data_IF_693599195587
#
_entry.id   IF_693599195587
#
_cell.length_a   1.000
_cell.length_b   1.000
_cell.length_c   1.000
_cell.angle_alpha   90.00
_cell.angle_beta   90.00
_cell.angle_gamma   90.00
#
_symmetry.space_group_name_H-M   'P 1'
#
loop_
_entity.id
_entity.type
_entity.pdbx_description
1 polymer ?
#
# COMPACT_ATOMS: atom_id res chain seq x y z
N UNK A 1 3.93 14.35 -16.69
CA UNK A 1 4.53 12.97 -16.03
C UNK A 1 3.56 12.12 -15.61
N UNK A 2 3.12 10.61 -16.11
CA UNK A 2 2.67 9.66 -15.22
C UNK A 2 3.44 9.21 -13.78
N UNK A 3 3.13 9.19 -13.33
CA UNK A 3 3.63 7.94 -11.70
C UNK A 3 3.51 6.53 -12.50
N UNK A 4 4.58 6.31 -12.64
CA UNK A 4 4.32 4.45 -12.82
C UNK A 4 4.68 3.57 -11.44
N UNK A 5 4.37 4.60 -11.13
CA UNK A 5 4.59 3.94 -9.32
C UNK A 5 3.30 3.53 -8.24
N UNK A 6 3.57 2.71 -7.18
CA UNK A 6 2.51 2.50 -6.85
C UNK A 6 2.70 2.22 -4.77
N UNK A 7 2.73 2.84 -3.95
CA UNK A 7 3.30 2.26 -2.76
C UNK A 7 2.00 1.52 -1.61
N UNK A 8 2.00 0.79 -1.64
CA UNK A 8 1.45 -0.81 -0.55
C UNK A 8 1.63 -0.65 0.44
N UNK A 9 0.79 -0.53 1.46
CA UNK A 9 0.60 -0.65 2.51
C UNK A 9 -0.20 -1.79 3.54
N UNK A 10 -0.88 -2.67 2.42
CA UNK A 10 -1.74 -3.91 2.95
C UNK A 10 -2.04 -5.13 2.25
N UNK A 11 -2.49 -5.54 2.00
CA UNK A 11 -2.67 -6.46 0.77
C UNK A 11 -1.92 -6.51 -0.28
N UNK A 12 -1.83 -5.74 -0.78
CA UNK A 12 -0.78 -5.70 -2.18
C UNK A 12 0.38 -5.92 -1.54
N UNK A 13 0.56 -5.81 -0.77
CA UNK A 13 2.15 -5.99 -0.07
C UNK A 13 2.87 -7.60 -0.73
N UNK A 14 1.70 -8.46 -0.76
CA UNK A 14 2.28 -9.54 -0.97
C UNK A 14 2.28 -9.68 -2.58
N UNK A 15 2.90 -10.07 -2.89
CA UNK A 15 3.18 -9.81 -4.31
C UNK A 15 2.22 -10.78 -5.23
N UNK A 16 2.29 -11.78 -4.67
CA UNK A 16 1.00 -12.84 -5.32
C UNK A 16 -0.37 -12.18 -5.49
N UNK A 17 -0.65 -11.18 -4.60
CA UNK A 17 -2.08 -10.97 -4.63
C UNK A 17 -1.79 -9.54 -5.80
N UNK A 18 -0.80 -9.17 -6.28
CA UNK A 18 -0.75 -7.87 -6.45
C UNK A 18 -0.44 -8.80 -8.09
N UNK A 19 0.38 -9.78 -8.40
CA UNK A 19 0.19 -10.32 -9.55
C UNK A 19 -1.25 -10.77 -10.24
N UNK A 20 -1.92 -11.33 -8.73
CA UNK A 20 -3.44 -11.27 -9.21
C UNK A 20 -4.60 -10.41 -9.45
N UNK A 21 -4.09 -8.79 -9.28
CA UNK A 21 -4.97 -7.62 -9.50
C UNK A 21 -4.25 -7.46 -11.35
N UNK A 22 -3.37 -7.29 -11.11
CA UNK A 22 -2.60 -6.94 -12.29
C UNK A 22 -2.92 -7.34 -13.82
N UNK A 23 -2.83 -8.66 -13.07
CA UNK A 23 -3.23 -9.90 -14.34
C UNK A 23 -1.91 -10.04 -14.62
N UNK A 24 -0.75 -10.35 -14.17
CA UNK A 24 0.55 -10.45 -15.20
C UNK A 24 1.35 -10.90 -13.78
N UNK A 25 2.63 -11.92 -14.17
CA UNK A 25 3.51 -11.77 -13.29
C UNK A 25 4.21 -10.90 -13.08
N UNK A 26 4.07 -10.84 -11.70
CA UNK A 26 4.99 -9.94 -10.66
C UNK A 26 6.86 -9.74 -10.57
N UNK A 27 7.27 -11.10 -11.49
CA UNK A 27 8.53 -11.17 -12.16
C UNK A 27 8.98 -9.84 -13.07
N UNK A 28 8.03 -9.12 -13.66
CA UNK A 28 7.91 -7.86 -14.57
C UNK A 28 8.00 -7.11 -13.98
N UNK A 29 7.53 -6.78 -12.62
CA UNK A 29 7.89 -5.31 -11.70
C UNK A 29 8.25 -5.49 -10.56
N UNK A 30 9.54 -4.02 -10.99
CA UNK A 30 10.13 -4.73 -9.82
C UNK A 30 9.53 -3.77 -8.45
N UNK A 31 10.32 -4.20 -7.16
CA UNK A 31 9.39 -3.64 -5.81
C UNK A 31 10.76 -3.58 -4.95
N UNK A 32 10.42 -2.54 -3.77
CA UNK A 32 11.43 -2.24 -3.11
C UNK A 32 10.52 -1.63 -1.87
N UNK A 33 11.30 -1.76 0.02
CA UNK A 33 10.69 -1.51 0.48
C UNK A 33 10.63 0.05 0.82
N UNK A 34 9.92 0.34 1.35
CA UNK A 34 9.34 2.44 1.51
C UNK A 34 8.81 2.76 2.47
N UNK A 35 8.92 3.35 3.03
CA UNK A 35 8.24 4.53 4.15
C UNK A 35 7.26 5.48 4.14
N UNK A 36 6.07 5.77 4.21
CA UNK A 36 5.57 6.79 4.22
C UNK A 36 5.54 7.60 5.49
N UNK A 37 5.45 8.80 5.25
CA UNK A 37 5.61 9.09 6.64
C UNK A 37 3.49 10.45 6.65
N UNK A 38 3.42 10.93 7.86
CA UNK A 38 2.58 11.75 7.66
C UNK A 38 1.19 10.73 7.56
N UNK A 39 1.31 9.44 8.15
CA UNK A 39 -0.35 8.39 8.05
C UNK A 39 -0.53 7.86 8.54
N UNK A 40 -1.42 6.87 8.96
CA UNK A 40 -1.87 6.53 10.03
C UNK A 40 -2.74 4.73 9.17
N UNK A 41 -2.26 3.67 9.48
CA UNK A 41 -3.12 2.62 9.06
C UNK A 41 -4.02 1.89 9.71
N UNK A 42 -4.85 1.88 9.57
CA UNK A 42 -5.84 1.31 10.75
C UNK A 42 -6.84 -0.19 10.13
N UNK A 43 -7.17 -1.25 10.85
CA UNK A 43 -7.93 -2.02 10.45
C UNK A 43 -9.72 -1.18 9.78
N UNK A 44 -9.97 -2.32 8.94
CA UNK A 44 -11.03 -1.82 8.61
C UNK A 44 -12.24 -2.85 8.99
N UNK A 45 -13.40 -2.52 9.43
CA UNK A 45 -14.15 -3.40 10.78
C UNK A 45 -14.64 -4.33 9.85
N UNK A 46 -14.25 -5.62 10.28
CA UNK A 46 -15.43 -6.29 9.72
C UNK A 46 -14.15 -7.21 8.57
N UNK A 47 -13.43 -6.32 8.20
CA UNK A 47 -12.91 -7.11 6.48
C UNK A 47 -11.09 -7.51 7.13
N UNK A 48 -10.43 -8.31 6.04
CA UNK A 48 -9.28 -8.29 6.49
C UNK A 48 -8.13 -7.26 5.92
N UNK A 49 -7.89 -6.20 5.45
CA UNK A 49 -7.10 -5.29 5.00
C UNK A 49 -7.87 -4.03 5.67
N UNK A 50 -6.66 -3.12 5.35
CA UNK A 50 -7.11 -1.84 6.02
C UNK A 50 -7.12 -0.96 5.51
N UNK A 51 -7.35 0.44 6.35
CA UNK A 51 -7.86 1.69 5.00
C UNK A 51 -6.37 2.59 5.55
N UNK A 52 -6.07 3.62 5.05
CA UNK A 52 -5.05 4.58 4.97
C UNK A 52 -5.40 6.04 5.24
N UNK A 53 -5.14 6.98 6.57
CA UNK A 53 -6.06 8.28 6.36
C UNK A 53 -4.11 9.23 6.62
N UNK A 54 -4.58 10.55 6.37
CA UNK A 54 -3.50 11.44 6.83
C UNK A 54 -3.71 11.43 8.46
N UNK A 55 -2.60 11.55 9.40
CA UNK A 55 -2.32 11.77 10.45
C UNK A 55 -0.91 12.33 10.83
N UNK A 56 -1.16 13.70 11.45
CA UNK A 56 0.26 14.26 11.47
C UNK A 56 0.92 13.39 12.89
N UNK A 57 2.15 13.70 12.59
CA UNK A 57 3.19 12.44 13.93
C UNK A 57 3.03 11.61 13.79
N UNK A 58 2.42 10.61 13.16
CA UNK A 58 2.59 9.09 12.96
C UNK A 58 3.78 8.54 12.49
N UNK A 59 3.90 7.83 13.02
CA UNK A 59 5.55 6.96 12.85
C UNK A 59 5.28 6.59 11.42
N UNK A 60 6.95 6.77 10.70
CA UNK A 60 6.81 6.11 9.37
C UNK A 60 6.53 4.66 9.26
N UNK A 61 5.62 4.74 7.99
CA UNK A 61 4.58 3.20 7.85
C UNK A 61 5.40 2.58 6.69
N UNK A 62 5.89 1.25 7.04
CA UNK A 62 6.54 0.49 6.19
C UNK A 62 5.61 -0.08 4.85
N UNK A 63 6.14 -0.41 3.61
CA UNK A 63 5.65 -0.81 2.64
C UNK A 63 6.20 -1.02 1.77
N UNK A 64 4.95 -1.61 0.33
CA UNK A 64 6.17 -1.90 -0.89
C UNK A 64 6.05 -0.83 -1.86
N UNK A 65 7.04 -0.82 -2.27
CA UNK A 65 6.90 0.08 -3.43
C UNK A 65 6.97 -0.56 -4.50
N UNK A 66 6.15 -0.51 -5.54
CA UNK A 66 6.31 -1.09 -7.02
C UNK A 66 6.11 -0.34 -8.06
N UNK A 67 7.16 -0.34 -9.02
CA UNK A 67 7.51 0.21 -9.99
C UNK A 67 6.97 0.04 -11.42
N UNK A 68 6.93 0.35 -12.65
CA UNK A 68 6.86 -0.11 -13.77
C UNK A 68 5.41 -0.80 -14.06
N UNK A 69 4.56 -0.14 -13.41
CA UNK A 69 3.22 -0.27 -13.50
C UNK A 69 2.62 0.70 -14.72
N UNK A 70 1.67 0.25 -15.60
CA UNK A 70 0.97 0.77 -16.96
C UNK A 70 -0.27 1.32 -16.59
N UNK A 71 -0.79 2.11 -17.29
CA UNK A 71 -1.94 2.59 -17.02
C UNK A 71 -3.23 1.83 -16.90
N UNK A 72 -2.99 0.95 -17.55
CA UNK A 72 -3.68 -0.42 -17.53
C UNK A 72 -4.00 -1.39 -16.12
N UNK A 73 -2.43 -1.27 -15.77
CA UNK A 73 -2.72 -2.06 -14.34
C UNK A 73 -3.17 -0.92 -13.32
N UNK A 74 -3.18 0.17 -13.44
CA UNK A 74 -4.10 1.14 -12.46
C UNK A 74 -5.31 1.24 -12.71
N UNK A 75 -6.02 1.01 -13.95
CA UNK A 75 -7.11 0.46 -13.95
C UNK A 75 -7.86 -0.61 -13.25
N UNK A 76 -7.04 -1.53 -13.62
CA UNK A 76 -7.29 -3.02 -12.54
C UNK A 76 -7.61 -2.64 -11.23
N UNK A 77 -6.61 -1.83 -10.82
CA UNK A 77 -6.01 -1.30 -8.98
C UNK A 77 -7.06 -0.43 -8.51
N UNK A 78 -7.57 0.23 -9.88
CA UNK A 78 -8.54 1.26 -9.23
C UNK A 78 -10.21 0.51 -8.96
N UNK A 79 -10.40 -0.36 -9.70
CA UNK A 79 -10.96 -1.35 -9.64
C UNK A 79 -11.21 -2.09 -8.29
N UNK A 80 -9.64 -3.00 -7.95
CA UNK A 80 -9.45 -3.84 -7.02
C UNK A 80 -10.30 -3.25 -6.09
N UNK A 81 -9.35 -1.70 -5.71
CA UNK A 81 -9.71 -0.98 -4.00
C UNK A 81 -11.04 -0.79 -4.18
N UNK A 82 -11.82 -0.10 -5.47
CA UNK A 82 -13.30 0.39 -4.83
C UNK A 82 -13.76 1.45 -4.42
N UNK A 83 -15.30 1.13 -3.99
CA UNK A 83 -15.13 2.79 -3.43
C UNK A 83 -14.85 3.44 -2.44
N UNK A 84 -14.21 2.63 -1.48
CA UNK A 84 -13.56 3.23 -0.38
C UNK A 84 -12.22 3.91 -0.02
N UNK A 85 -11.69 3.42 -1.44
CA UNK A 85 -10.37 4.25 -1.57
C UNK A 85 -10.40 5.17 -2.73
N UNK A 86 -9.43 6.38 -2.41
CA UNK A 86 -8.72 7.08 -3.51
C UNK A 86 -7.75 7.08 -3.79
N UNK A 87 -7.10 7.36 -5.40
CA UNK A 87 -5.81 7.22 -5.28
C UNK A 87 -5.51 9.12 -5.59
N UNK A 88 -4.11 8.74 -4.83
CA UNK A 88 -3.59 10.02 -4.10
C UNK A 88 -2.33 10.03 -4.84
N UNK A 89 -1.51 11.03 -4.78
CA UNK A 89 -0.25 11.25 -4.78
C UNK A 89 0.57 11.43 -3.30
N UNK A 90 1.41 10.47 -2.96
CA UNK A 90 2.23 11.29 -1.62
C UNK A 90 4.03 10.67 -2.10
N UNK A 91 4.51 11.12 -1.33
CA UNK A 91 6.05 10.79 -0.91
C UNK A 91 6.35 9.77 -0.11
N UNK A 92 7.05 8.90 -0.66
CA UNK A 92 7.47 8.37 0.31
C UNK A 92 8.90 7.81 -0.10
N UNK A 93 10.08 7.50 1.49
CA UNK A 93 11.39 7.08 1.71
C UNK A 93 11.77 6.06 1.63
N UNK A 94 13.28 6.08 0.69
CA UNK A 94 13.15 4.43 0.12
C UNK A 94 14.33 3.99 1.59
N UNK A 95 14.54 4.88 2.03
CA UNK A 95 16.17 4.13 3.15
C UNK A 95 14.95 4.19 4.68
N UNK A 96 15.19 3.07 5.62
CA UNK A 96 14.92 3.06 6.61
C UNK A 96 14.67 3.99 7.77
N UNK A 97 13.97 5.53 7.87
CA UNK A 97 14.33 6.76 8.90
C UNK A 97 15.17 6.15 10.05
N UNK A 98 14.77 5.03 10.92
CA UNK A 98 15.34 4.52 12.02
C UNK A 98 17.04 4.10 11.92
N UNK A 99 17.33 3.54 11.07
CA UNK A 99 18.49 3.25 10.21
C UNK A 99 19.72 4.24 10.96
N UNK A 100 19.34 5.45 10.82
CA UNK A 100 20.20 6.18 11.33
C UNK A 100 20.80 6.27 12.60
N UNK A 101 19.89 6.36 13.64
CA UNK A 101 20.55 6.41 15.07
C UNK A 101 21.12 7.48 15.28
N UNK A 102 21.12 8.96 14.30
CA UNK A 102 21.50 10.11 14.61
C UNK A 102 22.99 9.41 14.20
N UNK A 103 23.53 8.60 13.55
CA UNK A 103 25.15 8.28 13.33
C UNK A 103 25.23 8.30 11.79
N UNK A 104 24.21 9.00 11.42
CA UNK A 104 24.66 9.20 9.83
C UNK A 104 25.68 10.27 10.11
N UNK A 105 26.85 10.20 9.01
CA UNK A 105 28.16 11.48 9.02
C UNK A 105 27.54 12.17 8.54
N UNK A 106 27.91 13.20 9.15
CA UNK A 106 27.75 14.55 8.54
C UNK A 106 27.87 14.91 7.49
N UNK A 107 26.99 15.44 6.64
CA UNK A 107 27.40 15.47 5.17
C UNK A 107 26.90 14.41 4.04
N UNK A 108 26.08 13.49 5.16
CA UNK A 108 25.37 12.33 4.30
C UNK A 108 24.33 12.79 3.63
N UNK A 109 24.35 12.46 2.35
CA UNK A 109 23.36 13.00 1.39
C UNK A 109 21.83 12.47 2.24
N UNK A 110 21.14 13.08 2.17
CA UNK A 110 19.47 12.61 2.32
C UNK A 110 18.67 11.46 1.74
N UNK A 111 18.09 10.80 2.42
CA UNK A 111 17.18 9.75 2.32
C UNK A 111 16.78 9.95 0.86
N UNK A 112 16.54 9.16 -0.21
CA UNK A 112 16.11 8.91 -1.46
C UNK A 112 14.70 9.15 -1.62
N UNK A 113 13.93 10.05 -2.00
CA UNK A 113 12.68 10.14 -1.75
C UNK A 113 11.95 10.00 -3.42
N UNK A 114 10.38 9.19 -3.33
CA UNK A 114 9.80 8.83 -4.72
C UNK A 114 8.37 9.38 -4.43
N UNK A 115 8.12 9.84 -5.26
CA UNK A 115 6.95 10.53 -5.27
C UNK A 115 6.08 9.07 -6.23
N UNK A 116 5.08 8.81 -5.44
CA UNK A 116 4.20 7.96 -6.28
C UNK A 116 2.43 7.63 -5.50
N UNK A 117 1.54 6.46 -6.47
CA UNK A 117 0.21 6.73 -6.04
C UNK A 117 0.22 6.39 -4.77
N UNK A 118 -0.87 6.21 -4.04
CA UNK A 118 -0.76 5.56 -2.74
C UNK A 118 -2.87 5.50 -2.79
N UNK A 119 -3.50 4.47 -2.50
CA UNK A 119 -4.47 4.33 -2.58
C UNK A 119 -5.15 4.08 -0.97
N UNK A 120 -5.40 5.24 -0.57
CA UNK A 120 -5.89 6.13 0.77
C UNK A 120 -7.52 6.11 0.94
N UNK A 121 -7.96 5.73 2.29
CA UNK A 121 -9.04 5.35 2.55
C UNK A 121 -9.95 6.84 2.39
N UNK A 122 -11.02 6.97 2.00
CA UNK A 122 -11.84 7.90 1.69
C UNK A 122 -12.63 8.45 2.87
N UNK A 123 -12.52 9.82 3.37
CA UNK A 123 -12.99 10.50 4.65
C UNK A 123 -14.35 9.99 4.93
N UNK A 124 -15.54 9.85 3.77
CA UNK A 124 -16.71 9.51 4.24
C UNK A 124 -17.33 7.77 4.73
N UNK A 125 -15.74 7.15 4.64
CA UNK A 125 -15.81 5.71 5.07
C UNK A 125 -15.06 5.49 6.43
N UNK A 126 -14.58 6.66 7.23
CA UNK A 126 -13.29 6.61 8.23
C UNK A 126 -14.40 5.85 9.53
N UNK A 127 -15.59 6.17 9.45
CA UNK A 127 -15.85 5.26 10.47
C UNK A 127 -16.04 3.92 10.71
N UNK A 128 -15.40 3.56 10.02
CA UNK A 128 -15.18 2.25 9.22
C UNK A 128 -14.05 1.69 9.86
N UNK A 129 -13.11 2.44 10.13
CA UNK A 129 -11.75 1.96 10.76
C UNK A 129 -11.94 1.79 12.12
N UNK A 130 -10.95 1.34 12.20
CA UNK A 130 -10.87 0.78 14.28
C UNK A 130 -9.86 0.96 14.58
N UNK A 131 -9.65 1.71 15.90
CA UNK A 131 -8.27 2.06 16.30
C UNK A 131 -7.13 1.19 16.25
N UNK A 132 -5.92 1.45 16.72
CA UNK A 132 -5.05 0.52 16.52
C UNK A 132 -4.30 0.62 14.95
N UNK A 133 -3.03 -0.35 14.82
CA UNK A 133 -2.95 -0.61 13.30
C UNK A 133 -3.46 -1.83 13.07
N UNK A 134 -3.29 -2.13 11.54
CA UNK A 134 -3.51 -3.64 10.96
C UNK A 134 -2.39 -3.98 11.15
N UNK A 135 -2.08 -5.58 11.56
CA UNK A 135 -1.17 -6.29 11.59
C UNK A 135 -0.78 -7.27 10.08
N UNK A 136 0.31 -6.85 9.71
CA UNK A 136 1.37 -7.57 8.57
C UNK A 136 0.91 -9.35 8.85
N UNK A 137 1.35 -9.49 9.49
CA UNK A 137 1.50 -10.85 10.53
C UNK A 137 0.04 -11.52 10.64
N UNK A 138 -0.73 -11.04 11.32
CA UNK A 138 -2.04 -11.70 11.36
C UNK A 138 -2.93 -11.55 9.74
N UNK A 139 -2.34 -10.79 8.97
CA UNK A 139 -3.20 -11.22 7.70
C UNK A 139 -2.22 -12.36 7.14
N UNK A 140 -0.95 -12.16 7.13
CA UNK A 140 0.14 -13.13 6.43
C UNK A 140 -0.76 -14.92 7.22
N UNK A 141 -0.78 -14.80 8.58
CA UNK A 141 -1.47 -16.55 9.24
C UNK A 141 -2.78 -16.03 8.99
N UNK A 142 -3.65 -15.67 8.98
CA UNK A 142 -5.01 -15.96 9.09
C UNK A 142 -5.94 -15.25 7.88
N UNK A 143 -5.70 -14.01 8.08
CA UNK A 143 -6.85 -12.84 6.95
C UNK A 143 -6.22 -13.31 5.27
N UNK A 144 -4.84 -13.24 5.28
CA UNK A 144 -4.51 -13.63 3.90
C UNK A 144 -5.63 -14.61 2.95
N UNK A 145 -5.50 -15.80 3.48
CA UNK A 145 -6.29 -17.06 3.02
C UNK A 145 -8.00 -16.87 3.26
N UNK A 146 -8.59 -16.25 4.38
CA UNK A 146 -10.14 -15.49 4.25
C UNK A 146 -9.59 -14.56 3.07
N UNK A 147 -9.18 -13.10 2.61
CA UNK A 147 -9.00 -12.50 1.47
C UNK A 147 -8.94 -12.92 0.55
N UNK A 148 -8.14 -14.16 0.22
CA UNK A 148 -8.03 -14.82 -1.14
C UNK A 148 -9.09 -15.20 -1.40
N UNK A 149 -10.17 -16.16 -0.21
CA UNK A 149 -11.16 -16.90 -0.84
C UNK A 149 -12.29 -15.98 -1.48
N UNK A 150 -12.09 -14.61 -0.53
CA UNK A 150 -13.78 -13.58 -1.01
C UNK A 150 -13.01 -13.47 -2.19
N UNK A 151 -12.32 -12.81 -2.43
CA UNK A 151 -11.51 -12.16 -4.08
C UNK A 151 -11.15 -13.00 -4.95
N UNK A 152 -11.66 -14.27 -4.89
CA UNK A 152 -10.98 -15.63 -6.08
C UNK A 152 -11.28 -15.11 -7.39
N UNK A 153 -12.16 -14.36 -7.64
CA UNK A 153 -12.07 -13.73 -9.01
C UNK A 153 -11.05 -12.33 -9.13
N UNK A 154 -10.17 -12.22 -8.51
CA UNK A 154 -9.42 -10.93 -8.79
C UNK A 154 -9.14 -10.88 -10.19
N UNK A 155 -8.57 -11.94 -11.43
CA UNK A 155 -8.66 -11.86 -12.22
C UNK A 155 -9.35 -11.51 -13.67
N UNK A 156 -10.69 -11.49 -12.86
CA UNK A 156 -12.01 -11.58 -13.48
C UNK A 156 -12.67 -10.06 -13.02
N UNK A 157 -12.40 -8.92 -13.71
CA UNK A 157 -13.31 -7.69 -13.19
C UNK A 157 -14.53 -7.55 -12.24
N UNK A 158 -14.39 -7.19 -11.12
CA UNK A 158 -15.13 -7.92 -10.10
C UNK A 158 -16.71 -7.05 -10.94
N UNK A 159 -17.67 -8.48 -11.04
CA UNK A 159 -18.89 -7.66 -11.41
C UNK A 159 -19.08 -6.22 -10.52
N UNK A 160 -19.13 -5.20 -11.54
CA UNK A 160 -19.75 -3.97 -10.30
C UNK A 160 -20.95 -4.39 -9.55
#
# INVERSE_FOLDING_TARGET
MELSTCFAYGSLMWPDIMTRVCGREVSALQHTQAWLHGHARHPVRGQDYPGLVPQSGAQALQGVLYTGLTPQDFQRLDAFEGQEYERVPVEVVLEHPATTDGLAPAGAAPAARQKTWVYRYRPEFEYRLEPGDWSPQAFEAQGKARFCARYVGFTQTPAP
#
